data_IF_476889753182
#
_entry.id   IF_476889753182
#
_cell.length_a   1.000
_cell.length_b   1.000
_cell.length_c   1.000
_cell.angle_alpha   90.00
_cell.angle_beta   90.00
_cell.angle_gamma   90.00
#
_symmetry.space_group_name_H-M   'P 1'
#
loop_
_entity.id
_entity.type
_entity.pdbx_description
1 polymer ?
#
# COMPACT_ATOMS: atom_id res chain seq x y z
N UNK A 1 7.96 -8.43 10.26
CA UNK A 1 7.91 -8.61 9.55
C UNK A 1 7.68 -9.76 8.80
N UNK A 2 6.81 -10.11 7.83
CA UNK A 2 6.90 -11.29 6.78
C UNK A 2 6.81 -11.10 5.63
N UNK A 3 7.04 -12.12 4.49
CA UNK A 3 7.08 -12.11 3.09
C UNK A 3 5.61 -12.86 3.15
N UNK A 4 4.86 -12.53 1.65
CA UNK A 4 3.68 -12.78 1.62
C UNK A 4 3.98 -14.03 0.76
N UNK A 5 3.36 -14.70 0.39
CA UNK A 5 3.21 -16.78 -0.23
C UNK A 5 2.08 -16.76 -1.12
N UNK A 6 2.13 -18.15 -1.16
CA UNK A 6 1.21 -18.61 -2.67
C UNK A 6 -0.04 -18.70 -2.03
N UNK A 7 -1.04 -17.94 -2.47
CA UNK A 7 -2.61 -18.07 -2.74
C UNK A 7 -3.16 -19.15 -3.88
N UNK A 8 -4.51 -19.84 -2.83
CA UNK A 8 -5.30 -20.43 -3.37
C UNK A 8 -6.21 -19.74 -4.24
N UNK A 9 -6.06 -19.64 -5.58
CA UNK A 9 -7.00 -19.09 -6.20
C UNK A 9 -8.39 -19.14 -6.57
N UNK A 10 -8.45 -20.37 -6.50
CA UNK A 10 -9.96 -21.47 -6.40
C UNK A 10 -10.66 -20.38 -5.42
N UNK A 11 -10.30 -19.69 -4.33
CA UNK A 11 -10.94 -19.87 -2.89
C UNK A 11 -11.37 -17.76 -3.28
N UNK A 12 -10.27 -17.14 -4.50
CA UNK A 12 -10.61 -15.62 -4.29
C UNK A 12 -12.05 -15.32 -4.86
N UNK A 13 -12.74 -14.46 -4.03
CA UNK A 13 -13.75 -13.95 -4.36
C UNK A 13 -13.42 -12.55 -5.30
N UNK A 14 -14.18 -11.74 -6.16
CA UNK A 14 -14.75 -10.85 -6.53
C UNK A 14 -14.58 -9.88 -4.98
N UNK A 15 -15.81 -9.77 -4.15
CA UNK A 15 -15.63 -9.55 -3.26
C UNK A 15 -16.39 -9.99 -1.96
N UNK A 16 -15.32 -9.83 -0.62
CA UNK A 16 -15.28 -10.51 0.55
C UNK A 16 -14.67 -9.36 1.83
N UNK A 17 -14.43 -10.09 2.61
CA UNK A 17 -14.16 -9.76 3.65
C UNK A 17 -12.52 -8.97 3.95
N UNK A 18 -11.80 -10.00 3.47
CA UNK A 18 -10.31 -10.26 3.54
C UNK A 18 -9.65 -9.74 2.26
N UNK A 19 -8.69 -9.05 2.03
CA UNK A 19 -8.32 -8.55 0.94
C UNK A 19 -7.11 -9.21 0.69
N UNK A 20 -7.25 -9.48 -0.72
CA UNK A 20 -5.66 -10.58 -1.81
C UNK A 20 -4.94 -9.31 -1.73
N UNK A 21 -4.08 -9.16 -1.56
CA UNK A 21 -3.06 -7.79 -1.73
C UNK A 21 -1.33 -8.77 -2.86
N UNK A 22 -1.31 -7.70 -3.85
CA UNK A 22 -0.33 -8.32 -4.46
C UNK A 22 0.55 -6.97 -4.57
N UNK A 23 1.94 -7.19 -5.64
CA UNK A 23 2.73 -6.23 -5.86
C UNK A 23 2.25 -5.48 -6.72
N UNK A 24 1.27 -4.32 -6.92
CA UNK A 24 0.75 -3.82 -7.70
C UNK A 24 0.61 -2.24 -7.28
N UNK A 25 0.36 -0.92 -7.69
CA UNK A 25 0.34 0.37 -6.96
C UNK A 25 -1.15 0.81 -7.64
N UNK A 26 -1.88 -0.02 -8.61
CA UNK A 26 -3.14 0.07 -8.86
C UNK A 26 -4.07 -0.66 -8.38
N UNK A 27 -5.40 0.11 -8.00
CA UNK A 27 -6.72 -0.43 -7.11
C UNK A 27 -6.21 -1.37 -5.54
N UNK A 28 -4.76 -0.23 -5.02
CA UNK A 28 -4.53 -0.59 -3.69
C UNK A 28 -3.61 -1.86 -3.66
N UNK A 29 -3.42 -3.06 -4.91
CA UNK A 29 -2.69 -3.44 -4.93
C UNK A 29 -3.83 -5.13 -4.70
N UNK A 30 -5.12 -4.70 -4.56
CA UNK A 30 -6.14 -6.06 -4.32
C UNK A 30 -6.82 -6.42 -5.33
N UNK A 31 -6.17 -8.32 -5.38
CA UNK A 31 -6.60 -8.52 -6.52
C UNK A 31 -7.63 -9.30 -6.36
N UNK A 32 -8.33 -9.43 -5.18
CA UNK A 32 -9.25 -10.30 -4.58
C UNK A 32 -9.89 -10.55 -3.18
N UNK A 33 -10.67 -11.34 -2.79
CA UNK A 33 -10.52 -11.16 -1.35
C UNK A 33 -11.10 -12.79 -0.76
N UNK A 34 -10.87 -12.98 0.61
CA UNK A 34 -11.17 -14.19 0.66
C UNK A 34 -11.99 -13.63 2.20
N UNK A 35 -12.87 -15.03 2.66
CA UNK A 35 -14.21 -14.49 3.57
C UNK A 35 -13.88 -15.20 4.88
N UNK A 36 -13.17 -16.31 5.12
CA UNK A 36 -12.99 -16.86 5.87
C UNK A 36 -11.50 -17.06 6.78
N UNK A 37 -10.85 -16.52 5.57
CA UNK A 37 -9.20 -16.35 6.49
C UNK A 37 -8.28 -15.23 5.76
N UNK A 38 -7.19 -15.04 7.23
CA UNK A 38 -6.69 -14.12 6.23
C UNK A 38 -4.99 -14.46 6.69
N UNK A 39 -3.80 -13.90 6.36
CA UNK A 39 -2.15 -14.21 7.18
C UNK A 39 -2.19 -13.06 7.88
N UNK A 40 -2.14 -11.61 8.08
CA UNK A 40 -1.71 -10.71 8.22
C UNK A 40 -3.06 -10.17 9.14
N UNK A 41 -2.75 -9.45 10.58
CA UNK A 41 -3.58 -8.63 11.39
C UNK A 41 -3.22 -7.68 11.10
N UNK A 42 -4.32 -6.47 11.14
CA UNK A 42 -4.32 -5.13 11.03
C UNK A 42 -4.51 -4.51 12.03
N UNK A 43 -3.24 -2.85 12.67
CA UNK A 43 -2.89 -2.35 11.06
C UNK A 43 -1.51 -3.03 11.13
N UNK A 44 -1.26 -3.05 9.89
CA UNK A 44 0.22 -3.31 9.40
C UNK A 44 0.42 -2.81 8.39
N UNK A 45 1.58 -2.72 8.15
CA UNK A 45 2.10 -1.71 6.49
C UNK A 45 2.85 -2.97 5.53
N UNK A 46 1.88 -2.87 4.31
CA UNK A 46 2.77 -3.56 2.93
C UNK A 46 3.68 -2.90 2.27
N UNK A 47 4.65 -3.55 2.15
CA UNK A 47 5.98 -3.11 1.04
C UNK A 47 6.01 -3.66 -0.14
N UNK A 48 5.84 -3.49 -1.05
CA UNK A 48 6.14 -3.79 -2.34
C UNK A 48 7.64 -4.54 -2.60
N UNK A 49 7.39 -6.10 -2.91
CA UNK A 49 8.92 -6.13 -2.96
C UNK A 49 9.67 -7.35 -4.10
N UNK A 50 8.65 -6.66 -5.44
CA UNK A 50 8.84 -7.31 -6.69
C UNK A 50 7.91 -6.21 -7.53
N UNK A 51 8.80 -5.70 -8.91
CA UNK A 51 8.39 -4.90 -9.89
C UNK A 51 9.29 -3.73 -9.50
N UNK A 52 7.61 -2.97 -9.30
CA UNK A 52 8.35 -1.64 -8.78
C UNK A 52 8.46 -1.46 -7.06
N UNK A 53 9.05 -2.16 -6.53
CA UNK A 53 9.73 -1.66 -5.23
C UNK A 53 9.92 -1.11 -4.45
N UNK A 54 9.62 -1.66 -2.86
CA UNK A 54 9.55 -0.66 -2.01
C UNK A 54 8.44 0.63 -1.51
N UNK A 55 7.47 0.67 -2.13
CA UNK A 55 6.58 1.26 -2.30
C UNK A 55 5.72 0.67 -0.54
N UNK A 56 5.61 1.58 0.28
CA UNK A 56 4.75 1.10 1.38
C UNK A 56 3.02 1.59 1.24
N UNK A 57 2.26 0.74 2.00
CA UNK A 57 0.82 1.58 2.04
C UNK A 57 0.41 1.08 3.36
N UNK A 58 -0.43 1.52 4.25
CA UNK A 58 -0.99 1.32 5.41
C UNK A 58 -2.15 0.30 5.32
N UNK A 59 -2.77 -0.64 5.73
CA UNK A 59 -3.62 -1.52 5.86
C UNK A 59 -4.06 -1.50 7.08
N UNK A 60 -5.45 -1.03 7.08
CA UNK A 60 -6.57 -1.33 8.60
C UNK A 60 -7.65 -2.52 8.71
N UNK A 61 -7.59 -3.42 7.61
CA UNK A 61 -8.47 -4.35 8.00
C UNK A 61 -7.19 -5.53 7.15
N UNK A 62 -7.88 -7.01 8.17
CA UNK A 62 -6.86 -8.00 7.86
C UNK A 62 -6.69 -8.34 6.77
N UNK A 63 -5.49 -8.82 5.89
CA UNK A 63 -5.37 -9.56 4.88
C UNK A 63 -4.40 -10.56 4.42
N UNK A 64 -4.42 -11.03 3.13
CA UNK A 64 -3.33 -11.71 2.94
C UNK A 64 -2.61 -11.43 1.45
N UNK A 65 -1.42 -11.62 2.15
CA UNK A 65 0.00 -10.82 1.61
C UNK A 65 0.07 -12.13 -0.04
N UNK A 66 0.09 -11.89 -1.19
CA UNK A 66 0.71 -12.35 -2.14
C UNK A 66 2.15 -12.43 -2.09
N UNK A 67 2.63 -13.83 -2.79
CA UNK A 67 4.16 -13.75 -2.68
C UNK A 67 4.96 -12.55 -3.09
N UNK A 68 6.28 -12.53 -2.20
CA UNK A 68 6.97 -11.15 -2.23
C UNK A 68 6.15 -10.08 -1.39
N UNK A 69 4.95 -9.79 -1.50
CA UNK A 69 4.33 -8.64 -0.53
C UNK A 69 5.09 -8.65 0.78
N UNK A 70 5.77 -8.11 1.22
CA UNK A 70 6.33 -7.75 2.37
C UNK A 70 5.59 -7.05 3.46
N UNK A 71 5.18 -7.75 4.91
CA UNK A 71 4.59 -6.78 5.93
C UNK A 71 4.84 -6.76 6.97
N UNK A 72 4.82 -5.45 7.38
CA UNK A 72 5.53 -5.24 8.47
C UNK A 72 4.39 -4.60 9.84
N UNK A 73 4.67 -5.16 10.75
CA UNK A 73 3.64 -5.26 11.86
C UNK A 73 4.66 -4.44 12.90
N UNK A 74 3.83 -3.64 13.55
CA UNK A 74 4.60 -2.48 14.34
C UNK A 74 3.83 -2.08 15.22
N UNK A 75 4.48 -1.28 16.34
CA UNK A 75 3.77 -0.87 17.37
C UNK A 75 3.57 0.78 17.35
N UNK A 76 4.32 1.42 16.38
CA UNK A 76 4.08 2.84 16.24
C UNK A 76 3.18 2.62 15.12
N UNK A 77 2.60 4.16 14.61
CA UNK A 77 1.66 4.71 13.84
C UNK A 77 1.57 3.97 12.62
N UNK A 78 0.68 3.64 11.71
CA UNK A 78 1.00 2.72 10.87
C UNK A 78 0.88 3.63 9.23
N UNK A 79 0.06 4.98 9.49
CA UNK A 79 0.61 6.19 8.71
C UNK A 79 2.07 6.75 8.85
N UNK A 80 2.40 6.84 9.85
CA UNK A 80 3.40 7.75 10.07
C UNK A 80 4.48 6.49 9.37
N UNK A 81 4.45 5.37 9.84
CA UNK A 81 5.26 4.52 9.22
C UNK A 81 5.10 4.22 7.45
N UNK A 82 3.86 4.37 7.12
CA UNK A 82 3.95 4.15 5.81
C UNK A 82 4.69 5.41 4.85
N UNK A 83 5.18 6.50 5.54
CA UNK A 83 5.28 7.23 5.33
C UNK A 83 7.00 7.50 5.26
N UNK A 84 7.44 6.92 6.28
CA UNK A 84 8.76 7.13 6.85
C UNK A 84 9.00 6.03 5.74
N UNK A 85 8.56 4.79 5.62
CA UNK A 85 9.18 3.47 4.49
C UNK A 85 9.69 4.31 3.07
N UNK A 86 8.03 4.88 2.46
CA UNK A 86 7.81 5.69 1.46
C UNK A 86 9.29 7.25 1.42
N UNK A 87 10.21 7.69 1.99
CA UNK A 87 11.20 8.28 2.40
C UNK A 87 12.42 7.71 2.15
N UNK A 88 12.26 6.12 2.30
CA UNK A 88 13.38 5.61 2.09
C UNK A 88 14.11 4.97 0.77
N UNK A 89 15.45 5.91 0.59
CA UNK A 89 16.18 5.03 -0.70
C UNK A 89 16.45 4.04 -1.03
N UNK A 90 15.30 2.98 -1.25
CA UNK A 90 16.10 1.48 -1.63
C UNK A 90 16.70 0.85 -2.49
N UNK A 91 17.81 0.58 -2.20
CA UNK A 91 18.65 0.22 -3.34
C UNK A 91 18.45 -1.06 -3.68
N UNK A 92 18.32 -1.36 -4.80
CA UNK A 92 18.08 -3.27 -5.38
C UNK A 92 19.20 -3.40 -6.18
N UNK A 93 20.46 -3.81 -5.91
CA UNK A 93 21.40 -4.26 -6.44
C UNK A 93 20.80 -5.84 -7.35
N UNK A 94 20.59 -5.68 -8.47
CA UNK A 94 19.81 -6.75 -8.98
C UNK A 94 20.18 -6.90 -10.37
N UNK A 95 20.47 -7.90 -11.49
CA UNK A 95 20.69 -7.73 -13.09
C UNK A 95 19.69 -8.53 -13.16
N UNK A 96 18.77 -8.90 -12.74
CA UNK A 96 17.18 -9.16 -13.34
C UNK A 96 16.25 -8.45 -12.76
N UNK A 97 15.04 -8.90 -12.31
CA UNK A 97 13.61 -8.71 -12.27
C UNK A 97 13.89 -8.26 -10.54
N UNK A 98 13.92 -6.51 -9.98
CA UNK A 98 14.00 -5.78 -9.06
C UNK A 98 13.31 -6.78 -8.14
N UNK A 99 14.18 -7.12 -6.69
CA UNK A 99 13.46 -7.73 -5.53
C UNK A 99 13.71 -7.54 -4.28
N UNK A 100 13.12 -7.18 -3.57
CA UNK A 100 13.16 -6.72 -1.93
C UNK A 100 13.06 -7.72 -1.42
N UNK A 101 13.96 -7.92 -0.18
CA UNK A 101 13.52 -9.23 0.51
C UNK A 101 13.52 -8.68 2.05
N UNK A 102 12.59 -9.45 2.93
CA UNK A 102 12.63 -8.97 4.81
C UNK A 102 13.67 -8.80 5.01
N UNK A 103 14.98 -9.54 5.05
CA UNK A 103 16.58 -9.04 5.23
C UNK A 103 17.10 -7.75 4.93
N UNK A 104 16.75 -7.74 3.30
CA UNK A 104 17.25 -6.53 2.47
C UNK A 104 16.32 -5.25 3.42
N UNK A 105 15.22 -5.09 3.62
CA UNK A 105 14.57 -4.39 4.46
C UNK A 105 14.57 -4.11 5.39
N UNK A 106 14.46 -4.68 6.21
CA UNK A 106 15.45 -4.97 7.86
C UNK A 106 16.41 -4.19 7.92
N UNK A 107 17.57 -3.53 7.00
CA UNK A 107 18.51 -3.57 6.91
C UNK A 107 18.40 -1.37 6.77
N UNK A 108 17.33 -0.86 6.40
CA UNK A 108 16.84 -0.10 6.61
C UNK A 108 16.54 0.56 7.90
N UNK A 109 16.91 2.30 8.22
CA UNK A 109 16.91 2.43 9.80
C UNK A 109 15.60 3.81 9.27
N UNK A 110 14.20 3.69 10.27
CA UNK A 110 13.78 4.60 10.15
C UNK A 110 13.46 5.50 11.89
N UNK A 111 13.97 6.92 11.39
CA UNK A 111 13.83 7.75 13.11
C UNK A 111 12.27 7.66 13.31
N UNK A 112 12.41 7.36 14.69
CA UNK A 112 10.97 7.98 15.25
C UNK A 112 11.11 8.85 15.99
N UNK A 113 9.86 9.76 16.13
CA UNK A 113 9.70 10.97 17.38
C UNK A 113 9.88 10.36 18.52
N UNK A 114 10.51 11.08 19.30
CA UNK A 114 10.40 10.55 21.04
C UNK A 114 8.78 10.28 21.64
N UNK A 115 7.98 10.78 21.07
CA UNK A 115 7.04 10.88 21.51
C UNK A 115 5.54 9.88 20.52
N UNK A 116 4.91 8.98 21.12
CA UNK A 116 4.09 8.24 20.03
C UNK A 116 2.71 9.22 19.63
N UNK A 117 2.38 10.07 20.71
CA UNK A 117 1.39 11.38 19.85
C UNK A 117 1.93 12.17 19.08
N UNK A 118 3.17 12.61 19.08
CA UNK A 118 3.58 13.14 17.69
C UNK A 118 3.60 12.24 16.49
N UNK A 119 3.99 10.87 16.68
CA UNK A 119 3.82 9.76 15.62
C UNK A 119 2.38 9.47 15.01
N UNK A 120 1.31 9.62 15.52
CA UNK A 120 0.26 9.81 14.99
C UNK A 120 -0.23 11.36 15.02
N UNK A 121 0.22 12.27 15.09
CA UNK A 121 -0.25 13.65 14.24
C UNK A 121 0.82 13.85 13.09
N UNK A 122 1.74 13.24 13.20
CA UNK A 122 2.39 12.94 11.81
C UNK A 122 1.65 12.47 10.71
N UNK A 123 1.33 11.40 11.56
CA UNK A 123 0.52 10.07 10.29
C UNK A 123 -0.72 10.88 10.43
N UNK A 124 -1.40 11.22 11.06
CA UNK A 124 -2.96 11.96 10.60
C UNK A 124 -2.53 12.79 9.71
N UNK A 125 -1.71 14.07 9.65
CA UNK A 125 -1.34 14.92 8.52
C UNK A 125 -1.27 14.41 6.87
N UNK A 126 -0.17 13.35 7.04
CA UNK A 126 -0.06 12.33 5.91
C UNK A 126 -1.61 11.87 4.92
N UNK A 127 -2.26 11.33 5.96
CA UNK A 127 -3.35 11.00 5.58
C UNK A 127 -4.41 11.64 5.22
N UNK A 128 -4.44 12.78 5.89
CA UNK A 128 -5.70 14.18 5.41
C UNK A 128 -4.93 14.77 4.12
N UNK A 129 -4.02 14.84 3.92
CA UNK A 129 -2.90 15.22 2.89
C UNK A 129 -3.61 14.25 1.52
N UNK A 130 -3.47 12.91 1.65
CA UNK A 130 -3.84 11.68 0.68
C UNK A 130 -5.10 12.37 0.32
N UNK A 131 -5.81 12.38 1.62
CA UNK A 131 -7.31 12.61 1.32
C UNK A 131 -7.45 13.78 0.51
N UNK A 132 -7.13 14.67 0.44
CA UNK A 132 -7.19 16.32 -0.14
C UNK A 132 -6.66 15.82 -1.62
N UNK A 133 -5.65 15.57 -1.80
CA UNK A 133 -5.34 14.87 -3.07
C UNK A 133 -6.29 14.34 -3.86
N UNK A 134 -6.73 12.88 -2.82
CA UNK A 134 -7.52 12.08 -3.72
C UNK A 134 -9.15 12.84 -4.46
N UNK A 135 -9.23 13.84 -3.59
CA UNK A 135 -10.33 14.46 -3.92
C UNK A 135 -10.37 16.11 -4.75
N UNK A 136 -8.69 16.64 -5.13
CA UNK A 136 -8.96 17.11 -6.12
C UNK A 136 -8.63 16.52 -7.28
N UNK A 137 -7.72 15.50 -7.28
CA UNK A 137 -7.83 14.46 -8.50
C UNK A 137 -9.29 14.23 -9.18
N UNK A 138 -10.46 13.70 -8.37
CA UNK A 138 -11.69 13.70 -8.52
C UNK A 138 -11.96 14.72 -9.68
N UNK A 139 -12.19 15.53 -8.75
CA UNK A 139 -12.32 16.82 -9.37
C UNK A 139 -11.71 17.19 -10.79
N UNK A 140 -10.68 17.31 -10.93
CA UNK A 140 -10.05 17.51 -12.31
C UNK A 140 -11.07 16.42 -13.16
N UNK A 141 -10.84 15.45 -12.98
CA UNK A 141 -11.59 14.21 -13.91
C UNK A 141 -12.55 14.44 -14.04
N UNK A 142 -13.24 14.86 -13.36
CA UNK A 142 -15.46 15.41 -13.41
C UNK A 142 -15.27 16.22 -14.89
N UNK A 143 -14.49 17.50 -14.45
CA UNK A 143 -14.09 18.82 -15.25
C UNK A 143 -13.70 18.22 -16.58
N UNK A 144 -12.64 17.97 -16.64
CA UNK A 144 -12.34 17.15 -18.23
C UNK A 144 -12.95 16.13 -19.07
N UNK A 145 -13.66 14.97 -18.14
CA UNK A 145 -14.67 14.45 -18.60
C UNK A 145 -16.04 15.61 -19.43
N UNK A 146 -16.59 16.52 -18.41
CA UNK A 146 -17.15 17.39 -19.11
C UNK A 146 -16.86 18.14 -20.14
N UNK A 147 -15.65 18.56 -19.83
CA UNK A 147 -15.08 19.32 -21.49
C UNK A 147 -15.08 18.44 -22.59
N UNK A 148 -14.40 17.30 -22.65
CA UNK A 148 -14.84 16.34 -23.65
C UNK A 148 -16.05 15.74 -23.85
N UNK A 149 -16.93 15.78 -22.99
CA UNK A 149 -18.45 15.60 -23.79
C UNK A 149 -19.04 16.57 -24.38
N UNK A 150 -18.81 18.02 -24.13
CA UNK A 150 -19.24 19.23 -24.34
C UNK A 150 -18.58 19.55 -25.91
N UNK A 151 -17.13 19.14 -26.17
CA UNK A 151 -17.11 19.42 -27.66
C UNK A 151 -17.36 18.24 -28.24
N UNK A 152 -17.53 16.70 -27.95
CA UNK A 152 -18.31 15.68 -29.08
C UNK A 152 -19.70 16.01 -29.36
N UNK A 153 -20.83 17.04 -28.25
CA UNK A 153 -21.74 16.94 -28.68
C UNK A 153 -21.91 18.33 -29.70
N UNK A 154 -21.27 19.41 -30.17
CA UNK A 154 -20.30 20.54 -31.35
C UNK A 154 -20.40 19.63 -32.53
N UNK A 155 -19.74 18.52 -32.32
CA UNK A 155 -19.28 18.12 -33.93
C UNK A 155 -20.41 17.05 -34.45
#
# INVERSE_FOLDING_TARGET
MVAGGDIDKDLILAEGQYPVIANALTGDGIVGYYDKEYRVNAPAVTVTGRGDVGHAKARLVNFTPVVRLLSVKSEHDVFFLENAINTLKIVIESTGVPQLTVPQLAKYEVAFPRQLDEEEHIGAFFKQLDHLITLHQRELYKHLRYRILKVRRKS
#
